data_IF_846489613107
#
_entry.id   IF_846489613107
#
_cell.length_a   1.000
_cell.length_b   1.000
_cell.length_c   1.000
_cell.angle_alpha   90.00
_cell.angle_beta   90.00
_cell.angle_gamma   90.00
#
_symmetry.space_group_name_H-M   'P 1'
#
loop_
_entity.id
_entity.type
_entity.pdbx_description
1 polymer ?
#
# COMPACT_ATOMS: atom_id res chain seq x y z
N UNK A 1 -22.74 -8.62 -10.57
CA UNK A 1 -23.41 -9.56 -9.70
C UNK A 1 -22.25 -10.40 -9.08
N UNK A 2 -22.34 -10.06 -7.40
CA UNK A 2 -21.66 -10.88 -6.87
C UNK A 2 -22.22 -12.27 -5.88
N UNK A 3 -21.13 -12.88 -6.30
CA UNK A 3 -21.21 -14.65 -6.56
C UNK A 3 -19.85 -15.05 -5.60
N UNK A 4 -20.12 -14.90 -4.19
CA UNK A 4 -19.14 -15.86 -3.85
C UNK A 4 -18.40 -16.80 -3.70
N UNK A 5 -17.19 -17.15 -3.93
CA UNK A 5 -16.05 -17.75 -4.23
C UNK A 5 -16.12 -18.95 -3.08
N UNK A 6 -16.13 -18.43 -1.83
CA UNK A 6 -15.58 -19.53 -0.94
C UNK A 6 -16.91 -19.21 0.04
N UNK A 7 -17.00 -19.75 1.15
CA UNK A 7 -18.15 -20.16 2.23
C UNK A 7 -17.66 -19.25 3.16
N UNK A 8 -16.64 -18.85 2.91
CA UNK A 8 -16.18 -17.76 4.41
C UNK A 8 -17.04 -16.72 3.70
N UNK A 9 -16.14 -16.30 2.58
CA UNK A 9 -17.14 -14.76 1.83
C UNK A 9 -18.52 -15.06 1.59
N UNK A 10 -19.31 -15.66 1.40
CA UNK A 10 -20.76 -15.94 2.01
C UNK A 10 -21.26 -15.61 3.36
N UNK A 11 -20.73 -16.56 4.48
CA UNK A 11 -20.79 -16.10 5.29
C UNK A 11 -20.55 -14.77 6.34
N UNK A 12 -19.48 -13.90 5.85
CA UNK A 12 -19.31 -12.44 5.79
C UNK A 12 -20.45 -11.73 5.16
N UNK A 13 -20.39 -11.96 4.03
CA UNK A 13 -21.41 -11.06 3.10
C UNK A 13 -23.04 -11.38 3.89
N UNK A 14 -23.76 -12.28 4.32
CA UNK A 14 -24.75 -12.29 4.82
C UNK A 14 -25.01 -11.35 6.08
N UNK A 15 -23.74 -11.12 6.95
CA UNK A 15 -23.81 -9.95 7.99
C UNK A 15 -23.43 -8.48 7.38
N UNK A 16 -22.56 -8.31 6.12
CA UNK A 16 -21.96 -6.96 5.73
C UNK A 16 -22.49 -7.05 4.12
N UNK A 17 -24.42 -7.01 4.43
CA UNK A 17 -24.89 -7.33 2.97
C UNK A 17 -25.15 -5.66 2.47
N UNK A 18 -25.08 -4.84 3.32
CA UNK A 18 -25.12 -3.08 2.61
C UNK A 18 -23.60 -2.98 2.08
N UNK A 19 -22.58 -3.42 2.81
CA UNK A 19 -21.52 -3.49 2.24
C UNK A 19 -21.47 -4.18 0.71
N UNK A 20 -21.78 -5.30 0.65
CA UNK A 20 -22.34 -5.93 -0.84
C UNK A 20 -22.79 -5.12 -1.86
N UNK A 21 -23.76 -4.64 -1.69
CA UNK A 21 -24.72 -3.36 -2.36
C UNK A 21 -24.14 -1.97 -2.80
N UNK A 22 -23.55 -1.97 -1.97
CA UNK A 22 -22.72 -0.98 -2.09
C UNK A 22 -21.87 -1.10 -3.38
N UNK A 23 -20.48 -1.98 -3.48
CA UNK A 23 -20.06 -2.35 -4.21
C UNK A 23 -20.41 -3.11 -4.87
N UNK A 24 -21.27 -3.43 -5.22
CA UNK A 24 -22.19 -3.74 -6.72
C UNK A 24 -22.47 -2.61 -7.47
N UNK A 25 -23.20 -1.72 -6.73
CA UNK A 25 -23.65 -0.63 -7.27
C UNK A 25 -22.15 0.21 -7.57
N UNK A 26 -20.72 0.50 -7.18
CA UNK A 26 -19.62 0.56 -7.61
C UNK A 26 -19.75 -0.09 -8.83
N UNK A 27 -19.48 -1.78 -8.89
CA UNK A 27 -18.62 -2.28 -10.06
C UNK A 27 -20.05 -2.70 -11.03
N UNK A 28 -20.31 -1.41 -11.65
CA UNK A 28 -21.67 -1.61 -12.63
C UNK A 28 -21.48 -1.74 -14.02
N UNK A 29 -20.36 -1.76 -14.37
CA UNK A 29 -19.49 -1.71 -15.67
C UNK A 29 -18.08 -2.62 -15.34
N UNK A 30 -17.29 -2.54 -17.29
CA UNK A 30 -16.25 -3.48 -17.28
C UNK A 30 -15.10 -2.64 -16.36
N UNK A 31 -14.74 -3.34 -14.91
CA UNK A 31 -13.50 -2.85 -13.98
C UNK A 31 -12.63 -3.91 -13.83
N UNK A 32 -11.49 -2.79 -13.80
CA UNK A 32 -9.91 -3.61 -13.26
C UNK A 32 -9.61 -3.09 -12.22
N UNK A 33 -8.87 -3.37 -11.64
CA UNK A 33 -8.02 -2.65 -10.33
C UNK A 33 -6.58 -3.15 -10.64
N UNK A 34 -6.34 -2.24 -9.79
CA UNK A 34 -4.68 -1.54 -10.11
C UNK A 34 -3.89 -1.59 -8.31
N UNK A 35 -3.06 -2.45 -7.88
CA UNK A 35 -2.69 -2.68 -6.90
C UNK A 35 -1.22 -1.88 -6.37
N UNK A 36 -1.01 -0.75 -6.11
CA UNK A 36 0.30 -0.49 -5.86
C UNK A 36 0.84 -1.41 -4.52
N UNK A 37 1.78 -2.31 -4.63
CA UNK A 37 1.71 -3.01 -3.14
C UNK A 37 2.46 -2.67 -2.20
N UNK A 38 3.33 -2.16 -2.99
CA UNK A 38 4.68 -1.08 -2.02
C UNK A 38 3.52 -0.22 -1.58
N UNK A 39 2.57 0.53 -1.92
CA UNK A 39 2.14 1.58 -1.12
C UNK A 39 1.07 1.26 -0.20
N UNK A 40 0.29 0.16 -0.14
CA UNK A 40 -0.68 -0.88 0.41
C UNK A 40 0.03 -1.31 1.81
N UNK A 41 1.16 -2.02 1.43
CA UNK A 41 1.79 -2.81 2.43
C UNK A 41 1.92 -2.42 3.85
N UNK A 42 2.33 -1.05 3.90
CA UNK A 42 2.75 -0.04 5.22
C UNK A 42 1.64 -0.10 5.92
N UNK A 43 0.39 0.62 5.17
CA UNK A 43 -1.05 0.52 5.87
C UNK A 43 -1.03 -0.87 7.24
N UNK A 44 -0.56 -1.93 6.75
CA UNK A 44 -0.89 -3.11 8.35
C UNK A 44 -0.29 -2.08 9.30
N UNK A 45 0.75 -1.77 9.70
CA UNK A 45 1.41 -1.15 10.76
C UNK A 45 0.49 -0.05 11.38
N UNK A 46 0.05 1.03 10.88
CA UNK A 46 -1.64 1.83 11.11
C UNK A 46 -3.11 0.77 11.32
N UNK A 47 -3.10 0.37 10.33
CA UNK A 47 -4.59 -0.86 10.55
C UNK A 47 -4.60 -1.49 11.74
N UNK A 48 -3.64 -2.09 12.48
CA UNK A 48 -3.02 -3.27 13.10
C UNK A 48 -4.01 -4.27 12.68
N UNK A 49 -3.85 -4.52 11.14
CA UNK A 49 -4.21 -6.00 10.53
C UNK A 49 -3.42 -5.87 9.40
N UNK A 50 -3.38 -7.29 8.46
CA UNK A 50 -2.57 -7.09 7.66
C UNK A 50 -3.82 -7.85 6.02
N UNK A 51 -3.31 -7.26 5.18
CA UNK A 51 -3.86 -7.33 3.70
C UNK A 51 -3.57 -8.91 3.38
N UNK A 52 -4.32 -9.85 3.26
CA UNK A 52 -4.03 -11.60 2.79
C UNK A 52 -4.47 -11.64 1.15
N UNK A 53 -3.26 -12.02 0.65
CA UNK A 53 -3.32 -11.68 -0.98
C UNK A 53 -4.45 -12.66 -1.71
N UNK A 54 -4.35 -13.93 -0.99
CA UNK A 54 -5.54 -15.00 -1.45
C UNK A 54 -6.45 -14.48 -1.00
N UNK A 55 -7.05 -14.10 -0.20
CA UNK A 55 -8.63 -13.87 0.59
C UNK A 55 -8.92 -12.60 -0.23
N UNK A 56 -8.56 -11.51 -0.56
CA UNK A 56 -8.42 -10.31 -1.12
C UNK A 56 -8.73 -10.64 -2.71
N UNK A 57 -7.79 -11.45 -3.11
CA UNK A 57 -8.29 -11.99 -5.01
C UNK A 57 -9.74 -13.17 -5.03
N UNK A 58 -9.72 -13.99 -4.12
CA UNK A 58 -10.96 -14.53 -3.79
C UNK A 58 -11.92 -13.49 -3.86
N UNK A 59 -11.91 -12.58 -2.87
CA UNK A 59 -13.20 -11.63 -3.24
C UNK A 59 -13.43 -10.44 -3.92
N UNK A 60 -12.36 -10.09 -4.58
CA UNK A 60 -12.18 -9.28 -5.53
C UNK A 60 -13.08 -10.12 -6.64
N UNK A 61 -12.88 -11.51 -6.81
CA UNK A 61 -13.33 -12.59 -7.88
C UNK A 61 -14.48 -12.74 -7.81
N UNK A 62 -15.45 -12.68 -6.71
CA UNK A 62 -16.68 -12.70 -6.55
C UNK A 62 -17.64 -11.54 -6.83
N UNK A 63 -16.90 -10.51 -7.75
CA UNK A 63 -17.76 -9.67 -8.45
C UNK A 63 -17.46 -9.91 -10.07
N UNK A 64 -18.53 -10.53 -10.52
CA UNK A 64 -18.07 -10.54 -12.25
C UNK A 64 -17.96 -9.81 -13.04
N UNK A 65 -18.31 -8.78 -12.59
CA UNK A 65 -17.99 -7.12 -13.37
C UNK A 65 -16.13 -6.87 -13.23
N UNK A 66 -15.29 -7.51 -12.54
CA UNK A 66 -13.96 -7.35 -12.26
C UNK A 66 -13.43 -8.16 -12.54
N UNK A 67 -12.89 -7.67 -14.26
CA UNK A 67 -12.04 -8.54 -15.43
C UNK A 67 -10.71 -8.82 -15.29
N UNK A 68 -10.21 -7.75 -14.67
CA UNK A 68 -8.93 -7.80 -14.18
C UNK A 68 -8.11 -7.39 -12.88
N UNK A 69 -7.03 -7.85 -12.48
CA UNK A 69 -6.60 -7.37 -10.68
C UNK A 69 -5.20 -7.38 -11.23
N UNK A 70 -4.54 -5.92 -11.73
CA UNK A 70 -3.39 -5.73 -11.79
C UNK A 70 -3.10 -5.27 -10.63
N UNK A 71 -1.41 -6.26 -10.38
CA UNK A 71 -0.56 -6.34 -8.89
C UNK A 71 0.83 -5.93 -9.39
N UNK A 72 1.33 -4.88 -8.68
CA UNK A 72 2.23 -4.53 -9.27
C UNK A 72 3.28 -4.51 -7.56
N UNK A 73 4.22 -5.50 -7.75
CA UNK A 73 5.59 -5.10 -6.35
C UNK A 73 6.64 -5.21 -6.59
N UNK A 74 7.65 -4.29 -6.00
CA UNK A 74 9.29 -4.77 -6.05
C UNK A 74 9.29 -6.14 -5.67
N UNK A 75 10.83 -6.70 -6.27
CA UNK A 75 11.24 -7.70 -6.30
C UNK A 75 12.59 -8.15 -5.74
N UNK A 76 12.74 -8.40 -4.62
CA UNK A 76 14.33 -8.23 -4.09
C UNK A 76 14.65 -10.02 -4.09
N UNK A 77 15.50 -10.01 -5.18
CA UNK A 77 15.88 -11.82 -5.42
C UNK A 77 17.25 -12.04 -3.66
N UNK A 78 16.66 -13.01 -3.54
CA UNK A 78 17.09 -13.63 -2.03
C UNK A 78 16.27 -13.61 -0.75
N UNK A 79 15.68 -12.51 -0.74
CA UNK A 79 15.13 -12.40 0.08
C UNK A 79 13.80 -12.92 0.28
N UNK A 80 13.78 -13.73 1.16
CA UNK A 80 12.24 -14.85 1.32
C UNK A 80 11.15 -14.16 1.66
N UNK A 81 11.02 -13.42 2.22
CA UNK A 81 9.78 -12.64 2.10
C UNK A 81 9.33 -12.25 0.58
N UNK A 82 10.01 -11.21 -0.43
CA UNK A 82 9.58 -10.90 -1.13
C UNK A 82 9.45 -12.16 -2.62
N UNK A 83 9.95 -13.08 -2.04
CA UNK A 83 10.14 -14.28 -3.17
C UNK A 83 8.65 -15.03 -2.99
N UNK A 84 8.25 -15.11 -1.34
CA UNK A 84 6.85 -15.47 -1.02
C UNK A 84 5.71 -14.75 -1.53
N UNK A 85 5.94 -13.55 -1.11
CA UNK A 85 5.17 -12.25 -1.61
C UNK A 85 4.80 -13.00 -3.44
N UNK A 86 5.70 -12.92 -3.99
CA UNK A 86 5.84 -12.84 -5.58
C UNK A 86 4.99 -13.69 -5.36
N UNK A 87 5.00 -15.41 -4.92
CA UNK A 87 4.59 -16.82 -5.39
C UNK A 87 3.16 -16.53 -5.06
N UNK A 88 2.82 -16.09 -3.38
CA UNK A 88 1.68 -15.58 -3.62
C UNK A 88 0.59 -15.02 -4.36
N UNK A 89 1.14 -14.13 -5.32
CA UNK A 89 0.49 -13.21 -6.12
C UNK A 89 0.35 -14.57 -7.65
N UNK A 90 1.03 -14.64 -7.47
CA UNK A 90 0.87 -16.14 -9.06
C UNK A 90 0.16 -16.81 -8.99
N UNK A 91 0.11 -17.78 -7.93
CA UNK A 91 -0.36 -18.77 -7.85
C UNK A 91 -1.80 -18.44 -7.40
N UNK A 92 -2.49 -17.21 -6.91
CA UNK A 92 -3.72 -16.89 -6.67
C UNK A 92 -3.95 -15.75 -8.14
N UNK A 93 -3.49 -15.70 -9.25
CA UNK A 93 -3.75 -15.18 -10.86
C UNK A 93 -4.08 -14.04 -10.75
N UNK A 94 -2.92 -13.21 -9.74
CA UNK A 94 -2.64 -12.00 -10.25
C UNK A 94 -2.35 -11.57 -11.41
N UNK A 95 -2.77 -10.76 -12.22
CA UNK A 95 -1.70 -9.73 -13.41
C UNK A 95 -0.59 -9.29 -12.55
N UNK A 96 0.49 -10.32 -12.09
CA UNK A 96 1.60 -10.01 -11.79
C UNK A 96 2.38 -8.82 -12.54
N UNK A 97 3.03 -7.51 -12.25
CA UNK A 97 4.22 -7.00 -12.64
C UNK A 97 5.01 -6.89 -11.64
N UNK A 98 6.30 -6.95 -12.13
CA UNK A 98 7.60 -6.86 -10.92
C UNK A 98 8.36 -6.33 -11.25
N UNK A 99 9.74 -5.90 -10.54
CA UNK A 99 10.44 -4.89 -11.12
C UNK A 99 11.22 -5.36 -10.11
N UNK A 100 12.91 -5.05 -10.06
CA UNK A 100 14.32 -5.43 -9.60
C UNK A 100 13.57 -4.06 -8.27
N UNK A 101 13.86 -4.19 -7.20
CA UNK A 101 14.14 -3.03 -6.21
C UNK A 101 15.41 -2.85 -6.38
N UNK A 102 15.63 -1.46 -6.39
CA UNK A 102 16.99 -0.56 -6.41
C UNK A 102 17.31 -0.35 -5.04
N UNK A 103 18.79 -0.68 -5.06
CA UNK A 103 19.65 -0.23 -3.41
C UNK A 103 19.89 0.92 -3.48
N UNK A 104 19.78 1.79 -2.67
CA UNK A 104 20.16 3.17 -3.04
C UNK A 104 20.82 3.71 -1.80
N UNK A 105 22.24 4.31 -1.56
CA UNK A 105 23.26 4.48 -0.61
C UNK A 105 22.93 5.70 -0.39
N UNK A 106 22.34 5.79 0.75
CA UNK A 106 22.77 7.32 1.49
C UNK A 106 23.40 7.90 2.89
N UNK A 107 24.16 8.08 2.38
CA UNK A 107 25.55 8.81 2.90
C UNK A 107 25.06 9.21 4.50
N UNK A 108 26.12 8.80 5.28
CA UNK A 108 25.98 9.25 6.80
C UNK A 108 27.55 9.58 7.73
N UNK A 109 28.01 10.24 6.29
CA UNK A 109 29.27 10.65 7.02
C UNK A 109 29.33 11.56 8.11
N UNK A 110 29.27 11.61 9.46
CA UNK A 110 28.90 12.87 10.76
C UNK A 110 30.22 13.11 11.67
N UNK A 111 31.45 12.66 10.87
CA UNK A 111 32.63 13.01 11.04
C UNK A 111 32.59 14.53 11.98
N UNK A 112 31.87 15.88 11.12
CA UNK A 112 31.57 16.93 11.33
C UNK A 112 30.51 17.74 12.00
N UNK A 113 30.03 16.82 12.18
CA UNK A 113 28.56 17.14 12.61
C UNK A 113 28.28 17.33 14.59
N UNK A 114 28.04 18.42 14.53
CA UNK A 114 27.31 18.37 16.16
C UNK A 114 26.74 17.22 16.60
N UNK A 115 26.57 17.25 18.06
CA UNK A 115 25.84 16.09 18.18
C UNK A 115 24.31 16.32 17.96
N UNK A 116 23.92 17.77 18.64
CA UNK A 116 22.19 17.65 18.77
C UNK A 116 22.00 18.09 17.32
N UNK A 117 22.91 18.13 16.24
CA UNK A 117 22.36 19.00 14.69
C UNK A 117 21.61 17.98 13.99
N UNK A 118 20.25 18.66 13.31
CA UNK A 118 19.31 17.45 12.60
C UNK A 118 19.86 17.53 11.20
N UNK A 119 20.74 17.91 10.67
CA UNK A 119 21.07 18.33 9.38
C UNK A 119 21.29 16.73 8.64
N UNK A 120 22.16 15.33 9.35
CA UNK A 120 22.10 14.29 8.62
C UNK A 120 20.70 13.46 9.28
N UNK A 121 20.20 13.74 10.26
CA UNK A 121 18.67 13.04 10.70
C UNK A 121 17.68 13.40 9.79
N UNK A 122 17.50 14.57 8.82
CA UNK A 122 16.44 14.96 8.35
C UNK A 122 16.79 14.41 6.75
N UNK A 123 17.66 14.01 6.39
CA UNK A 123 17.57 12.97 5.57
C UNK A 123 16.97 11.66 5.42
N UNK A 124 16.33 11.36 6.56
CA UNK A 124 16.14 9.81 6.64
C UNK A 124 14.45 9.95 7.06
N UNK A 125 14.70 11.39 8.29
CA UNK A 125 13.29 11.59 8.79
C UNK A 125 12.33 12.88 7.96
N UNK A 126 11.16 12.84 7.62
CA UNK A 126 10.75 14.22 7.36
C UNK A 126 10.46 15.18 8.23
N UNK A 127 11.25 16.41 7.40
CA UNK A 127 11.03 17.76 8.25
C UNK A 127 10.20 17.93 10.01
N UNK A 128 8.96 17.64 9.19
CA UNK A 128 7.51 17.76 9.73
C UNK A 128 7.54 16.98 11.13
N UNK A 129 8.33 16.37 11.16
CA UNK A 129 8.46 15.04 12.18
C UNK A 129 9.51 15.16 13.23
N UNK A 130 10.74 15.67 12.47
CA UNK A 130 12.14 16.28 13.25
C UNK A 130 11.44 17.43 15.05
N UNK A 131 10.54 18.31 14.47
CA UNK A 131 10.34 18.61 15.76
C UNK A 131 9.30 17.75 16.72
N UNK A 132 9.24 16.64 16.23
CA UNK A 132 8.27 15.84 17.38
C UNK A 132 9.42 14.66 18.33
N UNK A 133 10.82 15.06 17.86
CA UNK A 133 11.99 13.97 18.86
C UNK A 133 12.63 15.17 19.70
N UNK A 134 12.59 14.76 20.76
CA UNK A 134 13.69 15.50 21.97
C UNK A 134 15.03 15.48 21.39
N UNK A 135 15.84 16.38 21.98
CA UNK A 135 17.13 16.35 21.81
C UNK A 135 18.05 15.26 21.98
N UNK A 136 17.57 14.40 23.09
CA UNK A 136 18.46 13.43 23.76
C UNK A 136 18.24 12.38 22.22
N UNK A 137 17.35 12.24 21.70
CA UNK A 137 17.23 11.31 20.63
C UNK A 137 18.09 11.31 19.53
N UNK A 138 17.84 12.87 19.15
CA UNK A 138 18.85 12.92 17.95
C UNK A 138 20.21 12.94 18.46
N UNK A 139 20.71 13.07 19.61
CA UNK A 139 21.74 13.01 19.99
C UNK A 139 22.22 11.73 20.21
N UNK A 140 21.38 10.76 20.66
CA UNK A 140 22.26 9.52 20.55
C UNK A 140 22.19 8.74 19.09
N UNK A 141 21.02 9.51 18.28
CA UNK A 141 21.23 9.02 16.87
C UNK A 141 22.50 9.52 16.03
N UNK A 142 22.69 10.20 16.46
CA UNK A 142 24.24 10.99 15.56
C UNK A 142 25.52 10.23 16.60
N UNK A 143 25.39 9.51 17.81
CA UNK A 143 26.00 9.02 18.17
C UNK A 143 26.34 7.36 17.35
N UNK A 144 25.14 6.63 17.14
CA UNK A 144 25.37 5.88 16.34
C UNK A 144 25.70 5.55 14.96
N UNK A 145 25.20 6.91 13.93
CA UNK A 145 26.00 7.67 13.17
C UNK A 145 27.11 7.67 12.94
N UNK A 146 28.30 7.84 14.51
CA UNK A 146 29.68 7.94 14.53
C UNK A 146 30.10 6.67 14.99
N UNK A 147 29.52 5.81 15.41
CA UNK A 147 30.14 4.41 15.69
C UNK A 147 30.28 3.61 14.34
N UNK A 148 28.98 3.83 13.43
CA UNK A 148 29.03 3.64 12.19
C UNK A 148 30.16 3.85 11.29
N UNK A 149 30.42 5.48 11.92
CA UNK A 149 31.59 5.62 11.34
C UNK A 149 32.81 5.33 11.43
N UNK A 150 33.00 5.10 12.67
CA UNK A 150 34.39 4.59 13.01
C UNK A 150 34.61 3.12 12.71
N UNK A 151 33.65 2.19 12.46
CA UNK A 151 33.92 1.25 11.63
C UNK A 151 33.67 1.05 10.27
N UNK A 152 34.10 2.32 9.60
CA UNK A 152 34.02 2.56 8.03
C UNK A 152 32.60 2.41 7.46
N UNK A 153 31.39 2.49 7.97
CA UNK A 153 30.38 2.13 7.65
C UNK A 153 29.96 3.50 7.20
N UNK A 154 29.68 4.12 5.93
CA UNK A 154 29.14 5.66 5.73
C UNK A 154 28.48 5.48 4.89
N UNK A 155 27.64 4.70 4.54
CA UNK A 155 25.58 4.62 3.39
C UNK A 155 24.85 3.24 4.42
N UNK A 156 24.06 4.17 4.75
CA UNK A 156 22.71 3.06 5.18
C UNK A 156 21.82 2.56 3.55
N UNK A 157 21.94 1.85 3.03
CA UNK A 157 21.47 1.06 2.17
C UNK A 157 19.87 1.06 2.51
N UNK A 158 19.05 1.93 0.98
CA UNK A 158 17.44 1.90 1.29
C UNK A 158 16.57 1.55 0.10
N UNK A 159 15.75 0.99 0.40
CA UNK A 159 15.18 -0.16 -0.67
C UNK A 159 14.16 0.88 -1.75
N UNK A 160 14.39 1.03 -2.97
CA UNK A 160 13.54 1.82 -3.44
C UNK A 160 13.01 0.94 -4.84
N UNK A 161 11.83 1.59 -4.67
CA UNK A 161 10.73 0.21 -6.20
C UNK A 161 9.60 1.18 -6.25
N UNK A 162 9.37 1.92 -7.10
CA UNK A 162 8.04 2.81 -7.35
C UNK A 162 7.46 2.49 -8.50
N UNK A 163 6.40 2.24 -8.51
CA UNK A 163 5.47 1.67 -9.87
C UNK A 163 4.29 2.57 -10.29
N UNK A 164 4.77 3.85 -10.10
CA UNK A 164 3.43 4.91 -10.01
C UNK A 164 3.39 5.04 -11.41
N UNK A 165 4.71 4.91 -12.50
CA UNK A 165 4.46 5.73 -13.00
C UNK A 165 3.84 4.10 -14.42
N UNK A 166 4.29 3.24 -13.84
CA UNK A 166 3.72 1.64 -15.13
C UNK A 166 1.81 2.12 -14.09
N UNK A 167 1.96 1.96 -13.19
CA UNK A 167 0.34 1.94 -12.93
C UNK A 167 -0.29 3.03 -13.69
N UNK A 168 0.19 4.43 -13.88
CA UNK A 168 -0.91 5.16 -14.40
C UNK A 168 -0.62 5.43 -15.74
N UNK A 169 0.26 4.75 -16.40
CA UNK A 169 0.48 4.49 -18.02
C UNK A 169 -0.60 3.18 -18.62
N UNK A 170 -0.69 1.79 -17.75
CA UNK A 170 -1.54 0.87 -17.43
C UNK A 170 -2.75 1.45 -17.21
N UNK A 171 -3.40 2.05 -16.44
CA UNK A 171 -4.97 2.94 -16.53
C UNK A 171 -5.05 3.86 -17.82
N UNK A 172 -3.79 4.65 -18.37
CA UNK A 172 -4.17 5.38 -19.38
C UNK A 172 -4.71 4.63 -20.71
N UNK A 173 -3.45 3.45 -21.05
CA UNK A 173 -3.62 2.53 -21.71
C UNK A 173 -5.10 1.84 -21.66
N UNK A 174 -5.58 1.05 -20.66
CA UNK A 174 -6.77 0.64 -20.49
C UNK A 174 -7.97 1.56 -20.97
N UNK A 175 -7.67 2.60 -20.29
CA UNK A 175 -8.81 3.73 -20.79
C UNK A 175 -8.71 4.16 -22.49
N UNK A 176 -7.75 4.31 -23.25
CA UNK A 176 -7.46 4.52 -24.60
C UNK A 176 -8.10 3.35 -25.32
N UNK A 177 -8.39 1.89 -24.55
CA UNK A 177 -8.06 0.51 -25.45
C UNK A 177 -9.58 0.44 -24.55
N UNK A 178 -10.14 0.87 -24.37
CA UNK A 178 -11.89 0.93 -23.70
C UNK A 178 -11.92 -0.30 -23.25
N UNK A 179 -10.71 -0.84 -22.46
CA UNK A 179 -10.48 -2.11 -21.81
C UNK A 179 -11.75 -1.69 -20.44
N UNK A 180 -12.10 -0.83 -19.51
CA UNK A 180 -12.38 -0.40 -18.58
C UNK A 180 -13.43 0.72 -18.72
N UNK A 181 -14.23 0.79 -18.35
CA UNK A 181 -15.10 1.75 -17.57
C UNK A 181 -15.79 2.31 -16.23
N UNK A 182 -14.60 1.31 -15.37
CA UNK A 182 -14.12 1.59 -14.27
C UNK A 182 -13.03 1.01 -13.63
N UNK A 183 -12.34 2.21 -12.95
CA UNK A 183 -10.88 2.00 -12.73
C UNK A 183 -10.83 2.11 -10.81
N UNK A 184 -10.00 1.16 -10.53
CA UNK A 184 -9.77 0.90 -8.88
C UNK A 184 -8.68 0.69 -8.87
N UNK A 185 -8.20 2.09 -7.93
CA UNK A 185 -6.79 2.46 -7.47
C UNK A 185 -6.73 2.16 -5.91
N UNK A 186 -6.12 0.73 -5.69
CA UNK A 186 -5.53 0.62 -4.23
C UNK A 186 -4.31 1.67 -4.09
N UNK A 187 -4.35 3.15 -3.93
CA UNK A 187 -2.82 3.57 -3.53
C UNK A 187 -3.35 4.70 -2.36
N UNK A 188 -2.77 5.54 -1.92
CA UNK A 188 -3.05 7.01 -1.56
C UNK A 188 -1.98 7.82 -2.08
N UNK A 189 -1.38 7.74 -2.79
CA UNK A 189 -0.01 8.78 -3.26
C UNK A 189 -0.71 9.70 -4.67
N UNK A 190 -0.24 10.63 -3.86
CA UNK A 190 -0.26 12.29 -4.73
C UNK A 190 0.43 12.37 -6.29
N UNK A 191 1.08 11.18 -6.81
CA UNK A 191 1.80 10.63 -7.88
C UNK A 191 0.52 10.57 -8.99
N UNK A 192 -0.47 10.18 -8.17
CA UNK A 192 -1.56 8.96 -9.09
C UNK A 192 -2.45 10.73 -9.77
N UNK A 193 -2.50 11.42 -8.56
CA UNK A 193 -3.40 12.54 -9.11
C UNK A 193 -3.85 13.09 -10.83
N UNK A 194 -2.41 13.06 -11.94
CA UNK A 194 -2.68 13.53 -12.97
C UNK A 194 -3.31 12.39 -13.77
N UNK A 195 -2.93 11.11 -13.42
CA UNK A 195 -3.64 10.07 -14.14
C UNK A 195 -5.14 10.01 -13.94
N UNK A 196 -5.63 9.87 -12.50
CA UNK A 196 -6.91 10.00 -12.26
C UNK A 196 -7.68 11.39 -12.29
N UNK A 197 -7.25 12.43 -12.88
CA UNK A 197 -8.08 13.33 -13.35
C UNK A 197 -8.41 12.94 -14.72
N UNK A 198 -6.97 12.63 -15.30
CA UNK A 198 -7.23 12.53 -17.10
C UNK A 198 -7.82 11.57 -17.45
N UNK A 199 -8.15 10.17 -16.32
CA UNK A 199 -9.42 9.23 -16.48
C UNK A 199 -11.27 10.02 -16.36
N UNK A 200 -11.15 10.39 -15.30
CA UNK A 200 -12.16 11.19 -14.58
C UNK A 200 -12.47 11.99 -15.66
N UNK A 201 -11.54 12.81 -16.50
CA UNK A 201 -12.17 14.00 -17.56
C UNK A 201 -12.48 13.41 -19.24
N UNK A 202 -11.79 11.80 -18.53
CA UNK A 202 -12.44 10.70 -20.34
C UNK A 202 -13.63 10.00 -20.16
N UNK A 203 -14.49 10.58 -19.22
CA UNK A 203 -16.00 9.97 -18.07
C UNK A 203 -15.75 8.83 -17.48
N UNK A 204 -14.55 8.20 -17.24
CA UNK A 204 -14.41 7.15 -16.61
C UNK A 204 -14.80 7.19 -15.33
N UNK A 205 -15.10 6.13 -14.71
CA UNK A 205 -15.36 5.90 -13.29
C UNK A 205 -14.37 5.75 -12.69
N UNK A 206 -13.59 6.31 -11.50
CA UNK A 206 -12.52 6.30 -10.97
C UNK A 206 -13.08 6.06 -9.19
N UNK A 207 -12.47 4.94 -8.42
CA UNK A 207 -12.43 4.83 -7.35
C UNK A 207 -11.26 4.20 -6.54
N UNK A 208 -11.07 5.23 -5.66
CA UNK A 208 -9.63 4.64 -4.90
C UNK A 208 -9.93 4.08 -3.71
N UNK A 209 -9.73 3.02 -3.37
CA UNK A 209 -9.60 2.12 -2.68
C UNK A 209 -8.38 2.17 -1.42
N UNK A 210 -8.81 2.84 -0.32
CA UNK A 210 -7.73 3.48 0.24
C UNK A 210 -8.33 3.88 1.83
N UNK A 211 -7.38 3.80 3.22
CA UNK A 211 -7.95 4.25 4.26
C UNK A 211 -7.84 6.01 4.18
N UNK A 212 -8.92 6.84 4.85
CA UNK A 212 -9.11 7.92 5.32
C UNK A 212 -8.19 9.05 5.67
N UNK A 213 -7.17 8.14 6.35
CA UNK A 213 -5.76 9.10 6.96
C UNK A 213 -4.85 8.36 5.76
N UNK A 214 -5.02 8.09 4.61
CA UNK A 214 -3.83 7.52 3.61
C UNK A 214 -3.95 7.99 1.82
N UNK A 215 -5.14 8.62 1.84
CA UNK A 215 -4.98 9.83 0.97
C UNK A 215 -4.45 11.12 0.60
N UNK A 216 -3.58 11.59 -0.17
CA UNK A 216 -3.07 12.73 -0.26
C UNK A 216 -4.12 14.02 -0.58
N UNK A 217 -3.64 14.75 -0.35
CA UNK A 217 -4.61 16.22 -1.03
C UNK A 217 -5.27 16.36 -1.74
N UNK A 218 -4.01 16.06 -3.23
CA UNK A 218 -4.22 16.33 -4.41
C UNK A 218 -5.40 15.00 -4.77
N UNK A 219 -5.12 14.08 -4.48
CA UNK A 219 -6.45 13.11 -4.56
C UNK A 219 -7.74 13.46 -3.76
N UNK A 220 -7.53 13.95 -2.88
CA UNK A 220 -8.50 14.37 -1.89
C UNK A 220 -9.26 15.28 -3.13
N UNK A 221 -8.59 16.50 -3.29
CA UNK A 221 -9.28 17.70 -4.02
C UNK A 221 -10.09 16.82 -5.42
N UNK A 222 -9.38 15.87 -5.73
CA UNK A 222 -10.50 15.61 -6.81
C UNK A 222 -11.84 14.59 -6.69
N UNK A 223 -12.16 14.65 -5.33
CA UNK A 223 -13.94 14.29 -4.88
C UNK A 223 -14.71 15.34 -5.90
N UNK A 224 -14.47 16.28 -5.84
CA UNK A 224 -15.47 17.60 -6.70
C UNK A 224 -15.07 17.42 -7.99
N UNK A 225 -14.23 16.52 -8.63
CA UNK A 225 -13.81 16.26 -9.96
C UNK A 225 -14.97 15.14 -10.18
N UNK A 226 -15.66 14.11 -9.37
CA UNK A 226 -16.10 12.94 -9.18
C UNK A 226 -14.75 11.58 -8.85
N UNK A 227 -13.94 11.83 -8.11
CA UNK A 227 -12.96 10.61 -7.93
C UNK A 227 -13.78 9.99 -6.19
N UNK A 228 -14.46 8.92 -6.55
CA UNK A 228 -14.99 8.03 -5.60
C UNK A 228 -13.58 7.79 -4.75
N UNK A 229 -14.15 8.14 -3.30
CA UNK A 229 -13.31 7.51 -2.47
C UNK A 229 -13.75 6.44 -1.59
N UNK A 230 -13.45 4.85 -1.66
CA UNK A 230 -13.87 3.97 -0.77
C UNK A 230 -13.24 3.46 0.64
N UNK A 231 -13.38 3.25 1.50
CA UNK A 231 -12.66 2.98 2.65
C UNK A 231 -12.67 1.29 2.66
N UNK A 232 -11.66 0.99 2.79
CA UNK A 232 -10.83 -0.35 2.68
C UNK A 232 -11.30 -1.14 3.88
N UNK A 233 -11.25 0.02 5.33
CA UNK A 233 -12.09 -0.88 6.46
C UNK A 233 -13.49 -1.66 6.58
N UNK A 234 -14.09 -1.16 5.76
CA UNK A 234 -15.02 -1.85 5.42
C UNK A 234 -15.21 -3.06 4.61
N UNK A 235 -14.27 -3.35 4.10
CA UNK A 235 -14.34 -4.48 3.81
C UNK A 235 -13.01 -5.67 4.41
N UNK A 236 -12.74 -5.40 5.43
CA UNK A 236 -11.56 -5.51 6.47
C UNK A 236 -11.92 -7.62 6.23
N UNK A 237 -13.25 -7.47 7.24
CA UNK A 237 -12.95 -8.85 7.20
C UNK A 237 -13.64 -9.97 6.32
N UNK A 238 -12.96 -9.40 4.72
CA UNK A 238 -13.35 -9.96 3.61
C UNK A 238 -11.81 -10.81 3.47
N UNK A 239 -10.68 -9.87 3.58
CA UNK A 239 -9.93 -9.36 3.09
C UNK A 239 -8.36 -9.91 4.06
N UNK A 240 -8.52 -9.47 5.72
CA UNK A 240 -7.40 -9.93 6.55
C UNK A 240 -7.26 -11.23 6.81
N UNK A 241 -6.26 -11.49 7.49
CA UNK A 241 -6.06 -12.68 8.18
C UNK A 241 -6.00 -12.61 9.53
N UNK A 242 -7.27 -13.10 10.34
CA UNK A 242 -8.11 -13.43 11.50
C UNK A 242 -6.53 -13.62 12.79
N UNK A 243 -5.66 -14.65 12.55
CA UNK A 243 -4.51 -15.09 13.45
C UNK A 243 -3.88 -14.42 14.05
N UNK A 244 -3.89 -13.00 12.92
CA UNK A 244 -2.66 -11.62 12.90
C UNK A 244 -3.46 -10.90 14.11
N UNK A 245 -4.49 -10.64 13.90
CA UNK A 245 -5.87 -9.52 14.94
C UNK A 245 -5.58 -10.13 16.24
N UNK A 246 -5.61 -11.03 16.61
CA UNK A 246 -5.41 -12.02 18.06
C UNK A 246 -3.97 -11.85 18.67
N UNK A 247 -3.21 -12.22 17.65
CA UNK A 247 -1.69 -11.53 18.55
C UNK A 247 -1.45 -9.99 18.75
N UNK A 248 -1.89 -9.49 17.97
CA UNK A 248 -1.89 -8.11 18.61
C UNK A 248 -2.72 -7.27 19.77
N UNK A 249 -3.43 -7.91 20.07
CA UNK A 249 -4.48 -7.55 21.03
C UNK A 249 -3.95 -8.27 22.66
N UNK A 250 -3.36 -9.14 22.43
CA UNK A 250 -2.48 -9.46 24.01
C UNK A 250 -1.43 -9.03 24.22
N UNK A 251 -1.43 -7.81 25.34
CA UNK A 251 0.01 -7.22 25.93
C UNK A 251 0.56 -8.31 26.58
N UNK A 252 0.12 -8.96 27.20
CA UNK A 252 0.31 -10.32 28.24
C UNK A 252 1.83 -11.48 27.48
N UNK A 253 1.73 -11.44 26.44
CA UNK A 253 2.53 -12.81 26.18
C UNK A 253 3.92 -12.44 25.45
N UNK A 254 4.77 -11.44 26.11
CA UNK A 254 6.18 -10.71 25.88
C UNK A 254 6.89 -10.51 27.14
N UNK A 255 6.56 -10.93 28.25
CA UNK A 255 7.64 -11.08 29.78
C UNK A 255 7.56 -12.62 30.02
N UNK A 256 9.02 -12.79 29.67
CA UNK A 256 10.28 -13.41 30.59
C UNK A 256 9.67 -13.64 32.08
N UNK A 257 9.51 -14.92 32.17
CA UNK A 257 9.25 -15.31 33.46
C UNK A 257 10.36 -15.32 34.35
N UNK A 258 11.14 -14.11 35.48
CA UNK A 258 11.75 -14.49 36.23
C UNK A 258 11.96 -15.67 36.90
#
# INVERSE_FOLDING_TARGET
MFTPKTERIENIATNKREVIKQLEGIFNGKTRVYIGYANVRPWSEKLGWHINLKRLKQFLDSFSAIEAVNFYNGYLAGNERSEKEKTEAEDNKYFLRTKPVKIMQLSINISSILPDSTVLVSQFIRRALLKKYEITTIEYLNERFKDMNKRGEYFIEDMKCNFDVEIGVDMLLDCERNNAEIFILWSGDSDFADSVEKLISAGKKVILFATARKVSKELSALADKGLMIFDIQKIRDFICWKKELERKGDPNEGAPKL
#
